data_IF_335824452372
#
_entry.id   IF_335824452372
#
_cell.length_a   1.000
_cell.length_b   1.000
_cell.length_c   1.000
_cell.angle_alpha   90.00
_cell.angle_beta   90.00
_cell.angle_gamma   90.00
#
_symmetry.space_group_name_H-M   'P 1'
#
loop_
_entity.id
_entity.type
_entity.pdbx_description
1 polymer ?
#
# COMPACT_ATOMS: atom_id res chain seq x y z
N UNK A 1 -55.18 -21.10 -18.93
CA UNK A 1 -53.90 -21.47 -18.57
C UNK A 1 -52.51 -20.66 -18.79
N UNK A 2 -52.10 -19.08 -18.06
CA UNK A 2 -51.49 -18.03 -19.07
C UNK A 2 -50.48 -17.73 -17.89
N UNK A 3 -49.19 -17.99 -18.24
CA UNK A 3 -48.21 -18.33 -17.32
C UNK A 3 -47.17 -16.88 -17.43
N UNK A 4 -47.47 -15.47 -16.90
CA UNK A 4 -46.39 -14.27 -17.61
C UNK A 4 -45.52 -14.71 -16.88
N UNK A 5 -44.34 -15.00 -17.37
CA UNK A 5 -42.64 -15.64 -17.23
C UNK A 5 -42.37 -13.66 -16.96
N UNK A 6 -42.22 -12.73 -15.76
CA UNK A 6 -41.50 -11.74 -15.43
C UNK A 6 -40.32 -12.04 -15.40
N UNK A 7 -39.49 -11.29 -16.52
CA UNK A 7 -38.03 -11.33 -16.87
C UNK A 7 -37.37 -9.92 -15.56
N UNK A 8 -36.84 -9.76 -14.88
CA UNK A 8 -36.36 -9.57 -14.13
C UNK A 8 -34.89 -9.10 -14.52
N UNK A 9 -34.84 -7.45 -15.60
CA UNK A 9 -33.94 -7.21 -16.16
C UNK A 9 -32.37 -7.08 -14.70
N UNK A 10 -31.36 -7.69 -14.33
CA UNK A 10 -29.93 -7.76 -13.72
C UNK A 10 -29.42 -6.41 -13.94
N UNK A 11 -29.71 -5.23 -13.70
CA UNK A 11 -28.78 -3.70 -13.58
C UNK A 11 -27.33 -3.77 -13.21
N UNK A 12 -26.55 -3.88 -14.21
CA UNK A 12 -24.99 -4.46 -14.16
C UNK A 12 -23.99 -3.05 -13.49
N UNK A 13 -24.12 -2.75 -11.86
CA UNK A 13 -23.33 -1.77 -11.41
C UNK A 13 -21.76 -2.17 -11.51
N UNK A 14 -20.95 -2.17 -12.99
CA UNK A 14 -19.65 -1.95 -12.96
C UNK A 14 -19.42 -0.23 -13.39
N UNK A 15 -18.07 0.29 -12.89
CA UNK A 15 -17.16 1.41 -13.57
C UNK A 15 -18.19 2.87 -13.33
N UNK A 16 -17.12 3.26 -12.37
CA UNK A 16 -16.28 4.50 -12.29
C UNK A 16 -15.95 4.37 -10.84
N UNK A 17 -14.88 4.05 -11.03
CA UNK A 17 -13.58 4.72 -9.44
C UNK A 17 -12.89 5.35 -10.15
N UNK A 18 -12.78 6.35 -10.52
CA UNK A 18 -11.87 7.16 -10.82
C UNK A 18 -11.32 6.96 -9.20
N UNK A 19 -9.41 6.86 -9.59
CA UNK A 19 -8.78 6.84 -8.59
C UNK A 19 -7.82 8.21 -9.18
N UNK A 20 -7.92 9.54 -8.83
CA UNK A 20 -7.51 10.95 -8.70
C UNK A 20 -6.20 10.49 -7.63
N UNK A 21 -4.99 10.21 -7.93
CA UNK A 21 -3.80 10.16 -7.47
C UNK A 21 -3.51 11.87 -7.21
N UNK A 22 -3.85 12.15 -6.09
CA UNK A 22 -3.45 13.55 -5.75
C UNK A 22 -2.25 13.23 -4.44
N UNK A 23 -1.28 13.81 -4.91
CA UNK A 23 -0.05 14.53 -4.12
C UNK A 23 -0.04 14.64 -3.14
N UNK A 24 0.07 14.10 -1.72
CA UNK A 24 0.26 14.75 -0.20
C UNK A 24 1.67 14.77 -0.36
N UNK A 25 1.85 15.86 -0.48
CA UNK A 25 2.82 17.04 -0.27
C UNK A 25 3.65 16.91 1.28
N UNK A 26 4.69 16.27 1.55
CA UNK A 26 5.45 16.17 2.92
C UNK A 26 5.80 17.74 3.41
N UNK A 27 4.83 17.91 4.42
CA UNK A 27 5.38 19.58 5.02
C UNK A 27 4.56 18.87 6.71
N UNK A 28 5.97 18.28 6.99
CA UNK A 28 6.34 18.61 8.53
C UNK A 28 7.30 19.02 9.30
N UNK A 29 7.37 20.46 8.89
CA UNK A 29 8.31 21.21 9.69
C UNK A 29 7.48 21.73 11.13
N UNK A 30 7.93 20.43 12.19
CA UNK A 30 7.75 20.46 13.55
C UNK A 30 9.19 21.59 14.20
N UNK A 31 8.89 23.35 13.98
CA UNK A 31 10.04 23.96 14.56
C UNK A 31 9.76 24.06 16.18
N UNK A 32 10.97 22.68 16.58
CA UNK A 32 10.88 22.57 18.03
C UNK A 32 11.54 24.24 18.80
N UNK A 33 10.84 25.37 19.13
CA UNK A 33 11.81 26.46 19.30
C UNK A 33 12.54 26.19 20.80
N UNK A 34 14.14 25.99 21.01
CA UNK A 34 14.20 26.31 22.19
C UNK A 34 14.73 26.82 22.93
N UNK A 35 13.74 27.06 24.59
CA UNK A 35 13.75 27.99 24.87
C UNK A 35 15.29 28.11 25.74
N UNK A 36 16.19 29.36 25.76
CA UNK A 36 17.32 29.56 26.81
C UNK A 36 16.87 29.73 27.81
N UNK A 37 17.25 29.43 28.88
CA UNK A 37 16.92 29.43 30.40
C UNK A 37 18.46 29.53 30.55
N UNK A 38 18.83 31.17 30.57
CA UNK A 38 19.81 32.07 31.19
C UNK A 38 19.75 31.89 32.70
N UNK A 39 20.76 31.15 33.73
CA UNK A 39 20.16 31.52 35.36
C UNK A 39 20.89 33.53 35.79
N UNK A 40 20.54 33.59 36.77
CA UNK A 40 20.61 35.20 37.02
C UNK A 40 21.67 35.36 37.37
N UNK A 41 22.89 35.87 37.25
CA UNK A 41 24.01 36.72 37.61
C UNK A 41 23.82 37.29 38.82
N UNK A 42 24.23 36.42 39.70
CA UNK A 42 24.45 36.94 41.09
C UNK A 42 25.79 37.63 41.48
N UNK A 43 25.88 38.67 41.18
CA UNK A 43 26.96 39.58 41.32
C UNK A 43 27.13 39.70 43.10
N UNK A 44 28.64 38.87 43.40
CA UNK A 44 29.15 38.96 44.96
C UNK A 44 30.43 39.61 44.95
N UNK A 45 30.95 40.93 44.97
CA UNK A 45 31.79 41.42 45.14
C UNK A 45 32.80 41.01 46.57
N UNK A 46 33.81 41.08 46.62
CA UNK A 46 34.71 41.24 47.70
C UNK A 46 36.07 40.38 47.62
N UNK A 47 37.27 41.25 47.33
CA UNK A 47 38.40 41.12 47.47
C UNK A 47 38.79 40.94 48.90
N UNK A 48 39.63 39.93 49.24
CA UNK A 48 40.65 39.71 50.25
C UNK A 48 41.76 38.41 50.48
N UNK A 49 43.00 39.26 49.89
CA UNK A 49 44.23 38.65 50.33
C UNK A 49 44.95 37.62 51.25
N UNK A 50 45.04 36.68 50.73
CA UNK A 50 45.49 35.49 51.43
C UNK A 50 46.18 34.66 50.60
N UNK A 51 47.42 34.68 50.13
CA UNK A 51 48.89 33.98 49.69
C UNK A 51 49.05 32.83 50.69
N UNK A 52 49.30 31.94 50.55
CA UNK A 52 50.24 30.66 51.14
C UNK A 52 49.94 29.36 50.88
N UNK A 53 48.71 29.39 51.72
CA UNK A 53 48.40 28.08 51.87
C UNK A 53 48.16 26.81 50.76
N UNK A 54 47.55 27.84 49.30
CA UNK A 54 47.05 26.54 48.39
C UNK A 54 48.36 26.65 47.39
N UNK A 55 49.17 27.32 47.28
CA UNK A 55 50.28 26.50 46.83
C UNK A 55 51.02 25.77 47.70
N UNK A 56 51.18 25.49 48.94
CA UNK A 56 51.55 24.24 49.86
C UNK A 56 50.84 23.41 49.59
N UNK A 57 49.39 23.13 49.59
CA UNK A 57 48.24 21.85 49.10
C UNK A 57 48.43 21.73 47.82
N UNK A 58 49.02 22.18 46.71
CA UNK A 58 48.80 21.75 45.27
C UNK A 58 50.35 20.67 45.14
N UNK A 59 51.28 20.30 46.26
CA UNK A 59 52.15 19.38 45.94
C UNK A 59 51.96 18.27 46.93
N UNK A 60 50.61 17.84 47.71
CA UNK A 60 50.98 17.67 48.74
C UNK A 60 49.92 16.40 48.25
N UNK A 61 49.75 16.34 46.91
CA UNK A 61 48.70 15.22 46.62
C UNK A 61 47.37 15.32 46.97
N UNK A 62 46.59 15.89 47.82
CA UNK A 62 45.55 16.10 48.74
C UNK A 62 44.41 16.67 47.63
N UNK A 63 44.37 17.52 46.71
CA UNK A 63 43.15 16.88 45.86
C UNK A 63 42.74 16.04 45.11
N UNK A 64 43.54 14.82 45.30
CA UNK A 64 43.56 13.78 44.11
C UNK A 64 42.77 12.48 45.53
N UNK A 65 42.84 12.96 46.45
CA UNK A 65 42.42 12.31 47.56
C UNK A 65 40.68 12.53 48.05
N UNK A 66 40.67 14.18 48.24
CA UNK A 66 39.25 14.41 48.05
C UNK A 66 38.22 14.13 46.63
N UNK A 67 39.25 14.41 45.19
CA UNK A 67 38.45 14.04 44.17
C UNK A 67 38.25 12.25 44.43
N UNK A 68 38.81 11.40 44.78
CA UNK A 68 38.69 10.20 44.64
C UNK A 68 37.59 10.00 45.80
N UNK A 69 37.40 10.37 46.93
CA UNK A 69 36.06 10.52 48.03
C UNK A 69 35.13 10.52 47.14
N UNK A 70 34.55 12.06 46.43
CA UNK A 70 33.63 12.20 45.95
C UNK A 70 32.92 11.34 44.87
N UNK A 71 33.78 10.91 44.19
CA UNK A 71 33.51 9.70 42.81
C UNK A 71 32.91 8.35 43.43
N UNK A 72 33.56 7.53 44.29
CA UNK A 72 33.42 7.22 45.63
C UNK A 72 32.28 6.98 46.38
N UNK A 73 31.68 8.29 46.49
CA UNK A 73 30.31 8.91 47.64
C UNK A 73 29.45 8.51 46.14
N UNK A 74 29.41 9.24 44.99
CA UNK A 74 28.31 8.71 44.01
C UNK A 74 28.21 7.62 43.10
N UNK A 75 29.34 7.01 43.00
CA UNK A 75 29.12 5.29 42.97
C UNK A 75 28.91 4.53 44.08
N UNK A 76 29.12 4.68 45.26
CA UNK A 76 28.17 4.23 46.32
C UNK A 76 26.56 4.65 46.94
N UNK A 77 26.40 5.47 46.18
CA UNK A 77 24.87 6.11 45.83
C UNK A 77 23.95 5.70 44.80
N UNK A 78 24.32 5.72 43.72
CA UNK A 78 24.03 4.74 42.70
C UNK A 78 23.96 3.34 43.10
N UNK A 79 25.13 2.26 43.50
CA UNK A 79 25.11 1.42 43.74
C UNK A 79 23.62 0.92 44.88
N UNK A 80 23.77 1.82 45.72
CA UNK A 80 22.79 2.33 46.87
C UNK A 80 21.17 2.05 45.98
N UNK A 81 20.85 2.85 45.16
CA UNK A 81 19.85 3.03 44.94
C UNK A 81 19.47 2.03 44.04
N UNK A 82 20.40 1.33 43.19
CA UNK A 82 20.03 0.10 42.36
C UNK A 82 20.10 -1.03 43.17
N UNK A 83 20.32 -0.80 44.46
CA UNK A 83 20.12 -2.23 45.61
C UNK A 83 18.90 -2.11 45.71
N UNK A 84 18.05 -0.57 46.42
CA UNK A 84 16.66 -0.18 46.62
C UNK A 84 15.99 -1.47 45.39
N UNK A 85 15.94 -0.78 44.24
CA UNK A 85 15.24 -1.37 43.38
C UNK A 85 15.40 -2.74 42.91
N UNK A 86 16.87 -3.61 43.00
CA UNK A 86 16.50 -5.34 43.57
C UNK A 86 15.65 -5.98 44.70
N UNK A 87 15.85 -4.74 45.38
CA UNK A 87 15.07 -5.26 47.24
C UNK A 87 13.50 -5.30 46.35
N UNK A 88 13.33 -3.87 45.62
CA UNK A 88 11.87 -4.01 44.99
C UNK A 88 11.42 -5.28 43.96
N UNK A 89 12.46 -5.19 43.48
CA UNK A 89 11.74 -6.55 42.12
C UNK A 89 11.74 -8.13 43.19
N UNK A 90 12.59 -8.11 43.93
CA UNK A 90 12.20 -9.44 44.66
C UNK A 90 11.35 -9.13 45.61
N UNK A 91 10.72 -8.36 46.00
CA UNK A 91 9.34 -8.49 46.88
C UNK A 91 10.32 -8.84 48.52
N UNK A 92 10.96 -8.77 48.57
CA UNK A 92 11.94 -8.67 50.06
C UNK A 92 11.39 -7.11 50.94
N UNK A 93 10.82 -6.42 50.74
CA UNK A 93 10.48 -5.14 51.23
C UNK A 93 9.22 -4.33 50.25
N UNK A 94 8.16 -4.90 50.75
CA UNK A 94 7.23 -4.71 50.33
C UNK A 94 6.49 -2.89 50.92
N UNK A 95 7.05 -2.20 50.38
CA UNK A 95 6.98 -0.48 50.48
C UNK A 95 5.42 -0.63 49.71
N UNK A 96 4.62 -0.08 50.73
CA UNK A 96 2.85 -0.27 49.86
C UNK A 96 2.93 1.39 48.56
N UNK A 97 3.66 1.82 47.82
CA UNK A 97 3.43 2.40 47.25
C UNK A 97 3.23 1.94 45.64
N UNK A 98 3.46 0.25 45.65
CA UNK A 98 2.62 0.07 44.56
C UNK A 98 1.05 -0.26 44.70
N UNK A 99 0.33 -0.03 45.96
CA UNK A 99 -0.72 0.15 46.36
C UNK A 99 -1.30 1.43 45.88
N UNK A 100 -0.38 2.93 46.33
CA UNK A 100 -0.33 4.03 46.29
C UNK A 100 -0.11 4.60 44.98
N UNK A 101 0.40 4.26 44.08
CA UNK A 101 0.81 4.18 42.89
C UNK A 101 -0.54 3.68 42.05
N UNK A 102 -0.81 2.54 42.30
CA UNK A 102 -2.28 2.25 41.53
C UNK A 102 -3.53 2.46 42.13
N UNK A 103 -3.04 3.34 42.98
CA UNK A 103 -4.26 4.35 43.85
C UNK A 103 -4.54 5.97 43.15
N UNK A 104 -2.96 6.21 43.24
CA UNK A 104 -3.22 7.43 42.16
C UNK A 104 -3.18 7.44 41.06
N UNK A 105 -2.94 6.29 39.64
CA UNK A 105 -2.87 5.75 38.66
C UNK A 105 -5.04 5.89 38.37
N UNK A 106 -5.11 5.52 39.56
CA UNK A 106 -6.83 5.17 39.30
C UNK A 106 -7.52 6.44 39.20
N UNK A 107 -7.17 7.25 39.52
CA UNK A 107 -7.55 9.06 39.97
C UNK A 107 -8.26 9.79 38.57
N UNK A 108 -9.29 9.70 38.16
CA UNK A 108 -9.82 10.40 36.81
C UNK A 108 -8.51 11.51 36.06
N UNK A 109 -8.42 12.42 37.11
CA UNK A 109 -7.96 13.77 37.01
C UNK A 109 -6.04 13.28 36.67
N UNK A 110 -5.95 12.21 36.73
CA UNK A 110 -4.71 11.43 36.88
C UNK A 110 -4.52 10.70 35.63
N UNK A 111 -4.98 10.04 35.14
CA UNK A 111 -5.33 10.04 34.26
C UNK A 111 -5.36 10.81 32.94
N UNK A 112 -5.84 11.48 32.61
CA UNK A 112 -6.77 12.89 31.79
C UNK A 112 -5.24 12.82 31.45
N UNK A 113 -4.42 13.64 32.69
CA UNK A 113 -2.60 14.22 32.37
C UNK A 113 -1.63 13.71 32.08
N UNK A 114 -1.87 12.32 32.12
CA UNK A 114 -0.97 11.30 32.00
C UNK A 114 -1.28 10.91 30.07
N UNK A 115 -2.42 11.00 29.68
CA UNK A 115 -2.82 10.85 28.46
C UNK A 115 -2.45 12.10 27.65
N UNK A 116 -2.53 13.82 28.47
CA UNK A 116 -1.98 14.49 27.49
C UNK A 116 -0.81 14.79 27.33
N UNK A 117 0.08 13.94 28.73
CA UNK A 117 1.70 14.07 28.65
C UNK A 117 2.18 12.95 27.64
N UNK A 118 1.84 11.62 27.38
CA UNK A 118 1.94 10.60 26.56
C UNK A 118 1.44 10.58 25.18
N UNK A 119 0.04 10.75 25.15
CA UNK A 119 -0.09 11.00 23.91
C UNK A 119 -0.73 8.95 23.50
N UNK A 120 -1.08 8.46 24.68
CA UNK A 120 -1.17 6.82 24.53
C UNK A 120 -2.78 7.04 25.28
N UNK A 121 -3.42 6.97 24.45
CA UNK A 121 -4.64 6.52 25.04
C UNK A 121 -4.92 5.18 26.24
N UNK A 122 -5.38 5.41 27.25
CA UNK A 122 -5.36 4.42 28.31
C UNK A 122 -6.10 3.67 28.63
N UNK A 123 -6.18 2.63 27.43
CA UNK A 123 -7.80 1.75 26.90
C UNK A 123 -8.18 0.54 27.89
N UNK A 124 -9.47 0.73 29.05
CA UNK A 124 -9.34 0.24 29.44
C UNK A 124 -9.03 -1.87 29.05
N UNK A 125 -9.30 -2.74 29.85
CA UNK A 125 -8.68 -3.81 29.86
C UNK A 125 -9.74 -4.49 28.56
N UNK A 126 -10.96 -4.27 28.72
CA UNK A 126 -12.17 -4.56 28.34
C UNK A 126 -12.11 -4.21 26.88
N UNK A 127 -11.79 -3.17 26.33
CA UNK A 127 -11.33 -2.51 25.38
C UNK A 127 -10.70 -2.57 24.52
N UNK A 128 -9.17 -3.32 25.43
CA UNK A 128 -8.10 -3.94 24.74
C UNK A 128 -8.28 -5.16 24.08
N UNK A 129 -9.15 -5.82 24.73
CA UNK A 129 -9.86 -7.65 23.95
C UNK A 129 -10.62 -7.43 23.06
N UNK A 130 -11.24 -6.05 23.10
CA UNK A 130 -12.52 -6.28 22.05
C UNK A 130 -11.78 -5.39 20.69
N UNK A 131 -10.60 -4.39 20.96
CA UNK A 131 -9.89 -4.59 20.03
C UNK A 131 -9.17 -5.08 19.25
N UNK A 132 -8.61 -5.91 20.26
CA UNK A 132 -7.76 -7.10 19.72
C UNK A 132 -8.72 -8.25 18.85
N UNK A 133 -9.71 -9.01 19.46
CA UNK A 133 -10.83 -9.38 18.26
C UNK A 133 -11.16 -8.27 17.08
N UNK A 134 -11.24 -7.55 17.23
CA UNK A 134 -11.48 -7.00 15.70
C UNK A 134 -10.37 -7.04 15.00
N UNK A 135 -8.89 -6.41 15.37
CA UNK A 135 -7.73 -6.62 14.56
C UNK A 135 -7.58 -8.44 14.22
N UNK A 136 -7.58 -9.41 14.91
CA UNK A 136 -7.86 -10.78 14.54
C UNK A 136 -8.61 -10.83 13.32
N UNK A 137 -9.41 -10.68 13.75
CA UNK A 137 -11.14 -10.43 12.67
C UNK A 137 -10.52 -10.24 11.30
N UNK A 138 -10.37 -8.70 11.38
CA UNK A 138 -10.32 -8.09 10.54
C UNK A 138 -8.54 -8.64 9.51
N UNK A 139 -7.47 -9.25 10.57
CA UNK A 139 -6.64 -9.55 9.77
C UNK A 139 -6.47 -10.73 8.67
N UNK A 140 -7.76 -11.88 9.41
CA UNK A 140 -8.35 -13.23 8.92
C UNK A 140 -8.80 -12.65 7.40
N UNK A 141 -9.75 -11.69 7.55
CA UNK A 141 -10.68 -11.10 6.33
C UNK A 141 -9.69 -10.43 4.76
N UNK A 142 -8.77 -10.05 5.91
CA UNK A 142 -7.65 -9.45 4.44
C UNK A 142 -6.73 -10.15 4.05
N UNK A 143 -5.91 -11.33 5.08
CA UNK A 143 -5.75 -12.65 4.53
C UNK A 143 -6.59 -13.34 3.53
N UNK A 144 -7.90 -13.50 3.47
CA UNK A 144 -8.83 -14.34 2.44
C UNK A 144 -9.20 -13.28 1.31
N UNK A 145 -8.43 -11.77 1.23
CA UNK A 145 -9.08 -11.38 0.58
C UNK A 145 -8.05 -11.36 -0.58
N UNK A 146 -6.61 -11.52 0.11
CA UNK A 146 -5.46 -11.40 -0.52
C UNK A 146 -5.13 -13.18 -0.98
N UNK A 147 -5.19 -13.83 -0.41
CA UNK A 147 -5.39 -15.45 -1.00
C UNK A 147 -6.54 -14.98 -2.42
N UNK A 148 -7.84 -14.89 -2.27
CA UNK A 148 -8.63 -14.42 -3.44
C UNK A 148 -8.18 -14.31 -4.74
N UNK A 149 -7.15 -13.20 -4.76
CA UNK A 149 -7.00 -11.92 -5.40
C UNK A 149 -5.74 -12.91 -6.01
N UNK A 150 -5.31 -13.25 -5.51
CA UNK A 150 -3.80 -14.03 -5.86
C UNK A 150 -4.36 -15.12 -6.93
N UNK A 151 -5.35 -16.29 -6.66
CA UNK A 151 -5.95 -17.23 -7.41
C UNK A 151 -6.30 -16.40 -8.47
N UNK A 152 -7.20 -15.00 -8.51
CA UNK A 152 -8.13 -14.78 -9.61
C UNK A 152 -6.79 -14.14 -10.50
N UNK A 153 -5.33 -13.16 -9.97
CA UNK A 153 -4.28 -13.09 -11.16
C UNK A 153 -4.04 -14.14 -11.60
N UNK A 154 -4.00 -15.62 -10.72
CA UNK A 154 -3.77 -16.94 -12.07
C UNK A 154 -4.64 -16.90 -12.33
N UNK A 155 -5.46 -17.69 -12.40
CA UNK A 155 -6.42 -17.44 -13.46
C UNK A 155 -6.42 -16.66 -14.99
N UNK A 156 -6.44 -15.12 -14.23
CA UNK A 156 -6.18 -14.57 -15.44
C UNK A 156 -5.01 -14.25 -16.35
N UNK A 157 -3.98 -15.09 -15.63
CA UNK A 157 -3.07 -15.37 -16.80
C UNK A 157 -2.76 -16.48 -17.21
N UNK A 158 -3.45 -17.57 -16.79
CA UNK A 158 -3.64 -18.90 -17.38
C UNK A 158 -4.55 -18.56 -18.82
N UNK A 159 -5.82 -17.76 -18.73
CA UNK A 159 -7.08 -17.49 -19.81
C UNK A 159 -6.28 -16.41 -20.96
N UNK A 160 -5.04 -15.37 -20.44
CA UNK A 160 -4.36 -14.63 -20.97
C UNK A 160 -3.13 -15.54 -22.12
N UNK A 161 -2.83 -16.34 -21.52
CA UNK A 161 -2.21 -17.65 -22.36
C UNK A 161 -2.69 -18.22 -23.39
N UNK A 162 -3.89 -19.02 -22.72
CA UNK A 162 -4.89 -19.13 -23.62
C UNK A 162 -5.53 -18.72 -24.66
N UNK A 163 -5.57 -17.43 -24.55
CA UNK A 163 -6.14 -16.74 -25.43
C UNK A 163 -5.22 -16.20 -26.44
N UNK A 164 -3.84 -15.96 -26.43
CA UNK A 164 -2.63 -15.58 -26.91
C UNK A 164 -2.43 -16.78 -27.73
N UNK A 165 -2.29 -17.88 -27.48
CA UNK A 165 -2.54 -19.61 -28.26
C UNK A 165 -3.42 -19.45 -29.34
N UNK A 166 -4.40 -19.62 -28.80
CA UNK A 166 -5.91 -18.87 -29.61
C UNK A 166 -5.53 -18.29 -30.97
N UNK A 167 -5.01 -16.71 -30.56
CA UNK A 167 -4.55 -15.96 -31.47
C UNK A 167 -3.59 -16.36 -32.31
N UNK A 168 -2.51 -16.87 -32.01
CA UNK A 168 -1.68 -17.25 -32.75
C UNK A 168 -1.56 -18.56 -33.46
N UNK A 169 -2.96 -19.08 -33.07
CA UNK A 169 -2.97 -20.23 -34.19
C UNK A 169 -4.74 -19.85 -35.03
N UNK A 170 -5.43 -19.00 -35.33
CA UNK A 170 -6.18 -18.35 -35.77
C UNK A 170 -5.11 -17.78 -36.78
N UNK A 171 -4.16 -16.68 -36.40
CA UNK A 171 -3.22 -15.86 -37.44
C UNK A 171 -2.78 -16.84 -38.19
N UNK A 172 -1.84 -17.80 -37.96
CA UNK A 172 -1.16 -18.89 -38.52
C UNK A 172 -1.98 -19.71 -39.49
N UNK A 173 -3.38 -20.04 -39.56
CA UNK A 173 -4.58 -20.77 -40.43
C UNK A 173 -4.86 -18.98 -41.12
N UNK A 174 -5.40 -18.07 -40.65
CA UNK A 174 -5.52 -16.67 -41.81
C UNK A 174 -4.21 -16.79 -42.85
N UNK A 175 -3.25 -16.91 -42.47
CA UNK A 175 -2.26 -16.91 -43.23
C UNK A 175 -2.34 -17.76 -44.27
N UNK A 176 -2.41 -18.86 -43.65
CA UNK A 176 -2.25 -20.36 -44.57
C UNK A 176 -3.83 -20.41 -45.26
N UNK A 177 -5.04 -20.03 -45.32
CA UNK A 177 -6.34 -19.43 -45.87
C UNK A 177 -5.87 -18.37 -47.01
N UNK A 178 -5.06 -17.07 -46.79
CA UNK A 178 -4.73 -16.13 -47.55
C UNK A 178 -4.26 -16.76 -48.71
N UNK A 179 -2.54 -17.38 -48.44
CA UNK A 179 -1.91 -18.40 -49.57
C UNK A 179 -2.79 -18.95 -50.15
N UNK A 180 -3.83 -20.00 -49.64
CA UNK A 180 -4.67 -21.03 -50.08
C UNK A 180 -5.43 -20.53 -51.35
N UNK A 181 -6.51 -19.27 -51.30
CA UNK A 181 -7.59 -18.61 -51.41
C UNK A 181 -6.89 -17.91 -52.19
N UNK A 182 -6.11 -16.98 -52.31
CA UNK A 182 -5.37 -15.70 -52.45
C UNK A 182 -6.20 -14.40 -52.19
N UNK A 183 -6.20 -14.52 -51.32
CA UNK A 183 -7.20 -13.58 -50.19
C UNK A 183 -6.44 -12.21 -50.47
N UNK A 184 -5.47 -11.89 -50.50
CA UNK A 184 -4.47 -10.57 -50.99
C UNK A 184 -5.35 -10.33 -52.57
N UNK A 185 -5.80 -10.70 -52.89
CA UNK A 185 -6.57 -10.38 -54.28
C UNK A 185 -7.84 -9.59 -54.26
N UNK A 186 -8.58 -9.51 -52.59
CA UNK A 186 -9.74 -8.98 -52.46
C UNK A 186 -9.25 -7.55 -52.55
N UNK A 187 -10.39 -7.08 -53.35
CA UNK A 187 -10.75 -5.41 -52.92
C UNK A 187 -12.03 -5.10 -52.13
N UNK A 188 -12.00 -4.68 -51.20
CA UNK A 188 -13.08 -4.71 -50.18
C UNK A 188 -13.69 -3.24 -50.43
N UNK A 189 -12.65 -2.42 -51.07
CA UNK A 189 -13.35 -1.17 -51.33
C UNK A 189 -13.98 -0.56 -52.91
N UNK A 190 -13.62 -1.90 -53.83
CA UNK A 190 -14.79 -1.32 -54.79
C UNK A 190 -16.16 -2.19 -55.21
N UNK A 191 -16.64 -1.56 -56.07
CA UNK A 191 -18.32 -1.97 -56.29
C UNK A 191 -18.14 -2.38 -57.60
N UNK A 192 -18.19 -3.90 -58.01
CA UNK A 192 -18.00 -4.52 -58.65
C UNK A 192 -19.83 -4.04 -59.49
N UNK A 193 -19.63 -4.67 -60.87
CA UNK A 193 -20.38 -4.41 -61.76
C UNK A 193 -21.84 -5.06 -61.17
N UNK A 194 -23.14 -4.18 -61.03
CA UNK A 194 -24.34 -4.78 -60.81
C UNK A 194 -24.71 -4.66 -59.14
N UNK A 195 -23.45 -4.25 -58.37
CA UNK A 195 -24.09 -4.01 -56.99
C UNK A 195 -23.96 -2.88 -56.76
N UNK A 196 -24.50 -1.90 -55.55
CA UNK A 196 -24.97 -1.09 -55.27
C UNK A 196 -24.09 -0.45 -54.15
N UNK A 197 -23.18 -1.76 -53.69
CA UNK A 197 -22.42 -1.39 -52.01
C UNK A 197 -20.92 -1.86 -52.17
N UNK A 198 -20.04 -1.48 -51.45
CA UNK A 198 -18.74 -2.20 -51.19
C UNK A 198 -18.83 -3.61 -51.24
N UNK A 199 -17.85 -4.09 -51.64
CA UNK A 199 -17.63 -5.65 -51.64
C UNK A 199 -17.41 -5.82 -49.83
N UNK A 200 -17.07 -5.19 -48.71
CA UNK A 200 -16.58 -5.34 -47.56
C UNK A 200 -18.34 -4.91 -47.32
N UNK A 201 -19.04 -4.04 -47.56
CA UNK A 201 -20.75 -3.88 -47.05
C UNK A 201 -21.63 -4.85 -47.41
N UNK A 202 -21.66 -5.87 -48.70
CA UNK A 202 -22.03 -6.67 -48.43
C UNK A 202 -21.59 -8.17 -47.77
N UNK A 203 -20.54 -8.18 -47.36
CA UNK A 203 -20.23 -9.56 -46.60
C UNK A 203 -20.89 -8.93 -44.94
N UNK A 204 -20.77 -7.75 -44.95
CA UNK A 204 -20.90 -7.61 -43.66
C UNK A 204 -22.12 -7.42 -43.53
N UNK A 205 -23.25 -7.48 -44.56
CA UNK A 205 -25.21 -7.49 -44.62
C UNK A 205 -25.01 -9.12 -44.71
N UNK A 206 -24.15 -9.82 -45.25
CA UNK A 206 -24.33 -11.31 -45.33
C UNK A 206 -24.06 -11.95 -44.18
N UNK A 207 -23.10 -11.39 -43.42
CA UNK A 207 -22.75 -11.73 -41.95
C UNK A 207 -23.66 -11.59 -41.12
N UNK A 208 -24.58 -10.65 -41.14
CA UNK A 208 -25.75 -10.12 -40.52
C UNK A 208 -27.41 -10.92 -40.27
N UNK A 209 -27.28 -10.98 -42.02
CA UNK A 209 -28.01 -11.71 -42.43
C UNK A 209 -28.43 -13.07 -42.24
N UNK A 210 -27.56 -13.67 -43.06
CA UNK A 210 -27.81 -15.07 -42.80
C UNK A 210 -26.37 -16.03 -42.23
N UNK A 211 -25.85 -15.58 -41.11
CA UNK A 211 -24.83 -16.11 -40.09
C UNK A 211 -23.93 -16.53 -40.76
N UNK A 212 -22.56 -16.01 -41.07
CA UNK A 212 -21.19 -16.65 -41.43
C UNK A 212 -20.04 -16.27 -41.58
N UNK A 213 -19.16 -17.16 -41.53
CA UNK A 213 -17.72 -16.42 -41.18
C UNK A 213 -17.32 -15.79 -43.06
N UNK A 214 -16.65 -14.60 -42.17
CA UNK A 214 -15.58 -13.99 -43.05
C UNK A 214 -15.38 -13.77 -44.44
N UNK A 215 -14.91 -15.43 -43.90
CA UNK A 215 -13.60 -15.65 -45.10
C UNK A 215 -14.41 -16.30 -46.15
N UNK A 216 -15.42 -17.05 -45.67
CA UNK A 216 -16.47 -17.92 -46.52
C UNK A 216 -16.56 -16.81 -47.74
N UNK A 217 -17.81 -15.86 -47.28
CA UNK A 217 -18.32 -14.62 -48.08
C UNK A 217 -17.39 -14.12 -48.78
N UNK A 218 -15.41 -13.76 -48.31
CA UNK A 218 -14.47 -13.32 -48.94
C UNK A 218 -14.39 -14.17 -50.17
N UNK A 219 -14.29 -15.65 -50.16
CA UNK A 219 -13.84 -16.68 -50.79
C UNK A 219 -14.90 -16.78 -51.88
N UNK A 220 -16.50 -16.88 -51.56
CA UNK A 220 -17.25 -16.89 -52.43
C UNK A 220 -17.82 -16.26 -53.76
N UNK A 221 -17.32 -14.54 -52.80
CA UNK A 221 -17.57 -13.39 -53.80
C UNK A 221 -16.35 -13.11 -55.12
N UNK A 222 -15.24 -13.83 -54.39
CA UNK A 222 -14.19 -13.74 -55.49
C UNK A 222 -14.23 -15.15 -56.57
N UNK A 223 -14.48 -15.80 -56.26
CA UNK A 223 -15.18 -16.77 -56.90
C UNK A 223 -16.16 -17.02 -57.76
N UNK A 224 -16.96 -15.82 -57.75
CA UNK A 224 -17.95 -15.19 -58.78
C UNK A 224 -17.92 -14.06 -59.44
N UNK A 225 -16.20 -13.96 -59.70
CA UNK A 225 -15.43 -13.14 -60.35
C UNK A 225 -15.35 -11.43 -59.69
N UNK A 226 -16.39 -10.89 -58.66
CA UNK A 226 -16.40 -10.05 -57.74
C UNK A 226 -15.33 -9.78 -57.14
N UNK A 227 -14.98 -8.39 -56.77
CA UNK A 227 -14.18 -8.01 -55.59
C UNK A 227 -12.67 -8.43 -56.03
N UNK A 228 -12.34 -8.40 -57.18
CA UNK A 228 -10.64 -8.66 -57.36
C UNK A 228 -10.07 -7.61 -57.79
N UNK A 229 -8.67 -7.41 -56.96
CA UNK A 229 -8.21 -5.83 -57.16
C UNK A 229 -7.97 -5.65 -58.88
N UNK A 230 -7.61 -4.66 -59.29
CA UNK A 230 -7.33 -4.33 -60.52
C UNK A 230 -6.10 -4.43 -60.89
N UNK A 231 -4.93 -4.62 -60.45
CA UNK A 231 -3.69 -4.76 -60.64
C UNK A 231 -3.07 -6.35 -60.78
N UNK A 232 -4.31 -7.05 -60.74
CA UNK A 232 -3.82 -8.24 -60.49
C UNK A 232 -5.10 -9.05 -61.77
N UNK A 233 -5.76 -8.16 -62.45
CA UNK A 233 -6.48 -8.96 -63.51
C UNK A 233 -5.47 -9.09 -64.48
N UNK A 234 -4.39 -9.43 -65.06
CA UNK A 234 -3.60 -10.07 -66.14
C UNK A 234 -4.68 -11.44 -66.70
N UNK A 235 -5.58 -10.65 -67.30
CA UNK A 235 -6.59 -11.68 -68.08
C UNK A 235 -5.92 -12.67 -68.95
N UNK A 236 -6.13 -14.00 -68.77
CA UNK A 236 -5.65 -15.07 -69.89
C UNK A 236 -7.19 -15.01 -70.62
N UNK A 237 -6.77 -14.77 -71.71
CA UNK A 237 -7.67 -14.49 -72.79
C UNK A 237 -8.09 -16.38 -72.91
#
# INVERSE_FOLDING_TARGET
>A
MESYVKRRSVKDPRSRVFIEDDDVEEAAQSTTRTVPTTPPAIGGGGGGRGGGVLRLLRKLGFPRIVLMDVVYGWLMAMLFVMFVFFLEQHDVINFGYRRAAVAFVKRPENIAAIEEGVDIKLLSLKEYEDITTEITRNADTVRMQTDATSHREKELAKTMAEYNRTAAMYDGLMAEATALFEIDRWCGSCIPRGLTQTCDAKIEYWMRKYGGSRLKGKVDLMEEGHCISPKEKKMPV
#
